data_IF_262356182245
#
_entry.id   IF_262356182245
#
_cell.length_a   1.000
_cell.length_b   1.000
_cell.length_c   1.000
_cell.angle_alpha   90.00
_cell.angle_beta   90.00
_cell.angle_gamma   90.00
#
_symmetry.space_group_name_H-M   'P 1'
#
loop_
_entity.id
_entity.type
_entity.pdbx_description
1 polymer ?
#
# COMPACT_ATOMS: atom_id res chain seq x y z
N UNK A 1 70.33 39.96 14.74
CA UNK A 1 69.89 39.20 15.75
C UNK A 1 68.50 39.36 16.16
N UNK A 2 67.46 38.38 16.03
CA UNK A 2 66.42 37.92 16.86
C UNK A 2 65.46 38.14 16.81
N UNK A 3 64.22 37.62 16.18
CA UNK A 3 62.68 37.37 16.77
C UNK A 3 61.98 38.49 16.37
N UNK A 4 60.95 38.18 15.05
CA UNK A 4 59.90 37.21 15.04
C UNK A 4 58.04 38.10 16.11
N UNK A 5 57.47 38.31 15.56
CA UNK A 5 56.25 37.95 15.64
C UNK A 5 55.27 37.81 14.55
N UNK A 6 54.53 36.70 14.22
CA UNK A 6 53.22 36.91 13.24
C UNK A 6 52.02 37.83 13.59
N UNK A 7 51.80 37.96 12.47
CA UNK A 7 49.96 38.27 12.75
C UNK A 7 49.60 38.13 11.46
N UNK A 8 49.41 36.77 10.91
CA UNK A 8 48.14 36.41 9.29
C UNK A 8 46.71 36.02 10.12
N UNK A 9 46.34 36.77 9.87
CA UNK A 9 44.78 36.64 9.83
C UNK A 9 44.21 35.90 8.77
N UNK A 10 43.95 34.39 9.08
CA UNK A 10 43.21 33.22 8.07
C UNK A 10 42.25 33.29 8.50
N UNK A 11 40.96 34.10 7.57
CA UNK A 11 39.59 33.72 8.08
C UNK A 11 39.42 32.67 7.63
N UNK A 12 38.94 31.79 8.56
CA UNK A 12 38.21 30.34 8.38
C UNK A 12 36.83 30.55 8.18
N UNK A 13 36.64 30.29 6.93
CA UNK A 13 34.92 30.41 6.77
C UNK A 13 34.61 28.81 7.03
N UNK A 14 34.05 29.16 8.57
CA UNK A 14 33.64 27.22 8.66
C UNK A 14 32.08 27.28 7.85
N UNK A 15 32.05 26.66 6.82
CA UNK A 15 30.65 26.71 6.03
C UNK A 15 30.45 25.16 6.97
N UNK A 16 29.36 25.67 7.57
CA UNK A 16 27.93 24.74 8.64
C UNK A 16 27.21 24.51 7.68
N UNK A 17 27.53 23.35 7.21
CA UNK A 17 26.56 22.62 6.07
C UNK A 17 25.44 22.11 7.13
N UNK A 18 24.40 22.66 7.20
CA UNK A 18 22.92 21.77 7.64
C UNK A 18 22.39 21.21 7.18
N UNK A 19 22.49 19.65 7.44
CA UNK A 19 22.48 18.82 6.79
C UNK A 19 20.66 18.60 7.27
N UNK A 20 19.94 19.41 6.55
CA UNK A 20 18.58 19.55 6.40
C UNK A 20 18.13 18.47 6.12
N UNK A 21 17.87 17.31 7.43
CA UNK A 21 17.13 16.01 6.63
C UNK A 21 15.77 16.39 5.74
N UNK A 22 15.57 16.19 4.45
CA UNK A 22 14.60 15.88 3.91
C UNK A 22 13.80 14.83 4.68
N UNK A 23 12.87 15.29 5.10
CA UNK A 23 11.76 14.18 5.18
C UNK A 23 11.14 13.48 4.38
N UNK A 24 11.85 11.93 4.93
CA UNK A 24 11.47 11.04 3.99
C UNK A 24 9.94 10.48 4.24
N UNK A 25 8.50 10.81 3.94
CA UNK A 25 7.70 10.53 3.93
C UNK A 25 7.14 10.32 2.34
N UNK A 26 6.21 8.65 2.61
CA UNK A 26 5.19 8.32 1.32
C UNK A 26 4.68 9.34 1.39
N UNK A 27 3.93 9.83 2.79
CA UNK A 27 2.85 10.09 3.07
C UNK A 27 3.03 10.94 4.64
N UNK A 28 2.34 12.09 5.02
CA UNK A 28 2.97 13.07 6.20
C UNK A 28 2.87 12.31 7.16
N UNK A 29 3.60 13.10 8.24
CA UNK A 29 3.98 12.74 9.88
C UNK A 29 2.72 12.07 10.25
N UNK A 30 1.91 12.68 10.09
CA UNK A 30 0.45 13.36 11.18
C UNK A 30 -0.51 12.37 10.69
N UNK A 31 -0.87 11.50 9.53
CA UNK A 31 -1.80 10.62 9.15
C UNK A 31 -2.73 11.67 8.75
N UNK A 32 -2.11 12.83 7.52
CA UNK A 32 -3.28 13.48 7.21
C UNK A 32 -3.28 13.24 5.72
N UNK A 33 -2.51 12.58 5.36
CA UNK A 33 -1.72 11.93 4.24
C UNK A 33 -1.78 10.77 4.01
N UNK A 34 -1.81 9.69 4.98
CA UNK A 34 -1.41 8.41 5.23
C UNK A 34 -2.53 7.42 4.23
N UNK A 35 -2.24 6.23 4.76
CA UNK A 35 -3.20 5.36 4.15
C UNK A 35 -4.95 5.50 3.66
N UNK A 36 -5.36 6.36 4.37
CA UNK A 36 -6.87 7.34 4.28
C UNK A 36 -6.32 8.67 4.23
N UNK A 37 -7.16 9.26 3.72
CA UNK A 37 -7.46 10.50 3.28
C UNK A 37 -7.70 11.27 4.99
N UNK A 38 -7.26 12.50 4.82
CA UNK A 38 -7.40 13.19 5.88
C UNK A 38 -8.92 12.88 6.61
N UNK A 39 -8.75 12.31 8.14
CA UNK A 39 -10.18 12.48 9.07
C UNK A 39 -9.47 12.25 10.11
N UNK A 40 -10.86 12.64 11.30
CA UNK A 40 -10.88 12.80 12.47
C UNK A 40 -11.28 11.40 13.48
N UNK A 41 -11.53 10.29 12.80
CA UNK A 41 -11.93 9.41 13.07
C UNK A 41 -10.65 8.33 14.62
N UNK A 42 -11.16 8.33 15.88
CA UNK A 42 -10.64 7.58 16.68
C UNK A 42 -11.37 6.26 17.04
N UNK A 43 -10.87 5.35 17.09
CA UNK A 43 -10.69 4.75 17.85
C UNK A 43 -10.65 3.44 18.95
N UNK A 44 -10.87 4.12 20.19
CA UNK A 44 -9.90 3.53 21.00
C UNK A 44 -10.17 2.52 21.88
N UNK A 45 -8.88 1.80 22.57
CA UNK A 45 -9.18 0.51 23.28
C UNK A 45 -10.49 0.77 24.16
N UNK A 46 -11.36 -0.49 24.20
CA UNK A 46 -12.04 -0.69 25.37
C UNK A 46 -13.64 0.07 24.58
N UNK A 47 -13.40 0.87 23.78
CA UNK A 47 -14.80 0.90 23.15
C UNK A 47 -15.35 -0.13 22.74
N UNK A 48 -16.40 -0.66 23.06
CA UNK A 48 -17.94 -1.46 22.44
C UNK A 48 -17.37 -1.52 21.04
N UNK A 49 -16.71 -3.06 20.70
CA UNK A 49 -16.90 -2.98 19.42
C UNK A 49 -17.40 -3.03 18.44
N UNK A 50 -17.35 -2.03 17.51
CA UNK A 50 -18.49 -1.90 16.32
C UNK A 50 -18.20 -3.47 15.33
N UNK A 51 -17.43 -4.21 15.25
CA UNK A 51 -16.88 -4.76 14.55
C UNK A 51 -14.99 -4.82 14.32
N UNK A 52 -14.11 -4.92 13.67
CA UNK A 52 -12.97 -5.01 13.19
C UNK A 52 -11.68 -6.37 14.18
N UNK A 53 -11.06 -6.21 13.98
CA UNK A 53 -9.97 -7.33 14.57
C UNK A 53 -9.40 -7.07 15.63
N UNK A 54 -9.03 -7.93 16.63
CA UNK A 54 -8.65 -7.97 17.99
C UNK A 54 -7.00 -7.85 17.68
N UNK A 55 -6.64 -7.68 19.20
CA UNK A 55 -5.05 -7.26 19.56
C UNK A 55 -4.05 -8.37 18.75
N UNK A 56 -4.96 -10.03 19.05
CA UNK A 56 -3.95 -10.82 18.81
C UNK A 56 -4.00 -11.07 16.50
N UNK A 57 -5.36 -10.66 16.72
CA UNK A 57 -5.09 -10.77 15.49
C UNK A 57 -4.51 -9.90 14.59
N UNK A 58 -4.65 -8.53 15.07
CA UNK A 58 -3.70 -7.74 14.11
C UNK A 58 -2.02 -8.20 14.60
N UNK A 59 -1.69 -8.48 15.42
CA UNK A 59 -0.62 -9.13 16.34
C UNK A 59 0.17 -9.63 14.75
N UNK A 60 -1.03 -10.60 14.87
CA UNK A 60 -0.62 -12.09 13.92
C UNK A 60 -0.92 -11.79 12.60
N UNK A 61 -1.42 -10.58 11.75
CA UNK A 61 -1.03 -10.01 10.38
C UNK A 61 0.41 -9.38 10.32
N UNK A 62 0.67 -8.91 11.33
CA UNK A 62 2.09 -8.01 11.45
C UNK A 62 3.23 -9.08 11.77
N UNK A 63 2.86 -10.06 12.58
CA UNK A 63 4.24 -11.16 12.32
C UNK A 63 4.14 -11.99 11.21
N UNK A 64 3.53 -12.18 10.80
CA UNK A 64 3.19 -12.77 9.30
C UNK A 64 3.82 -12.33 8.16
N UNK A 65 3.40 -10.38 8.28
CA UNK A 65 4.07 -9.79 7.06
C UNK A 65 5.80 -9.53 7.63
N UNK A 66 6.13 -9.52 8.73
CA UNK A 66 7.43 -9.30 8.85
C UNK A 66 8.32 -10.67 8.76
N UNK A 67 7.85 -11.67 8.56
CA UNK A 67 8.11 -13.19 8.54
C UNK A 67 8.52 -13.18 6.93
N UNK A 68 7.35 -12.99 6.08
CA UNK A 68 7.62 -12.96 4.94
C UNK A 68 8.25 -11.65 3.65
N UNK A 69 8.01 -10.53 4.11
CA UNK A 69 8.84 -9.57 3.73
C UNK A 69 10.18 -9.62 4.31
N UNK A 70 10.61 -9.39 5.22
CA UNK A 70 12.16 -9.24 6.01
C UNK A 70 13.21 -10.13 5.07
N UNK A 71 12.92 -10.98 4.89
CA UNK A 71 14.18 -11.23 3.81
C UNK A 71 13.83 -10.57 2.32
N UNK A 72 12.89 -10.49 1.59
CA UNK A 72 12.77 -9.66 0.52
C UNK A 72 13.32 -8.37 0.64
N UNK A 73 13.03 -7.23 1.47
CA UNK A 73 13.33 -5.85 1.84
C UNK A 73 14.92 -5.99 2.18
N UNK A 74 15.70 -7.14 2.57
CA UNK A 74 17.22 -7.18 3.23
C UNK A 74 17.63 -7.23 1.70
N UNK A 75 17.11 -8.31 0.39
CA UNK A 75 17.45 -8.16 -0.83
C UNK A 75 17.70 -7.37 -1.57
N UNK A 76 16.76 -5.45 -0.86
CA UNK A 76 16.70 -4.15 -1.42
C UNK A 76 17.64 -3.33 -0.71
N UNK A 77 18.63 -4.00 0.15
CA UNK A 77 19.50 -3.38 1.11
C UNK A 77 18.96 -2.52 2.57
N UNK A 78 17.29 -3.19 2.78
CA UNK A 78 16.92 -2.59 3.89
C UNK A 78 16.50 -3.51 4.77
N UNK A 79 16.35 -2.60 6.13
CA UNK A 79 15.57 -3.93 6.98
C UNK A 79 14.21 -3.59 7.43
N UNK A 80 13.36 -4.37 7.03
CA UNK A 80 11.93 -4.34 7.30
C UNK A 80 11.46 -3.72 9.18
N UNK A 81 10.56 -2.96 9.26
CA UNK A 81 9.98 -2.43 10.98
C UNK A 81 9.02 -2.26 10.38
N UNK A 82 7.94 -2.97 11.21
CA UNK A 82 6.19 -2.65 11.56
C UNK A 82 6.05 -1.81 13.01
N UNK A 83 6.19 -0.75 12.70
CA UNK A 83 5.69 0.20 13.97
C UNK A 83 4.35 -0.42 14.46
N UNK A 84 4.15 -1.05 15.75
CA UNK A 84 2.48 -1.95 16.39
C UNK A 84 2.11 -0.63 17.17
N UNK A 85 1.25 0.53 16.39
CA UNK A 85 0.24 1.08 17.44
C UNK A 85 -1.00 0.50 17.94
N UNK A 86 -1.21 -0.19 18.55
CA UNK A 86 -2.39 -0.89 19.38
C UNK A 86 -3.14 -0.08 19.98
N UNK A 87 -2.51 0.60 20.95
CA UNK A 87 -3.56 1.48 21.49
C UNK A 87 -4.13 2.50 21.49
N UNK A 88 -2.87 3.40 20.13
CA UNK A 88 -3.38 4.26 19.58
C UNK A 88 -4.80 4.22 18.58
N UNK A 89 -5.72 5.06 18.54
CA UNK A 89 -7.33 5.12 18.60
C UNK A 89 -7.07 5.70 16.89
N UNK A 90 -6.11 5.90 16.27
CA UNK A 90 -6.08 6.46 14.89
C UNK A 90 -6.37 5.81 13.38
N UNK A 91 -7.52 6.08 12.85
CA UNK A 91 -7.60 5.18 11.94
C UNK A 91 -7.16 5.43 10.59
N UNK A 92 -5.72 5.34 10.46
CA UNK A 92 -5.10 5.49 9.48
C UNK A 92 -3.72 4.07 9.61
N UNK A 93 -2.83 4.29 8.39
CA UNK A 93 -1.59 4.04 8.38
C UNK A 93 -0.84 4.91 7.78
N UNK A 94 0.83 4.53 7.46
CA UNK A 94 1.97 5.63 6.59
C UNK A 94 2.92 4.36 6.61
N UNK A 95 3.63 4.99 5.39
CA UNK A 95 5.52 4.22 5.11
C UNK A 95 6.19 6.14 5.68
N UNK A 96 7.09 5.58 5.93
CA UNK A 96 8.62 6.00 5.98
C UNK A 96 9.46 5.64 5.92
N UNK A 97 10.83 6.47 5.77
CA UNK A 97 11.99 6.01 5.37
C UNK A 97 13.14 6.77 6.32
N UNK A 98 12.77 7.06 7.60
CA UNK A 98 12.83 8.40 8.42
C UNK A 98 14.40 7.84 8.98
N UNK A 99 14.85 6.30 9.10
CA UNK A 99 15.54 5.76 10.28
C UNK A 99 16.56 5.03 8.78
N UNK A 100 17.77 5.67 8.07
CA UNK A 100 18.67 5.04 7.16
C UNK A 100 18.79 3.87 6.71
N UNK A 101 18.47 3.32 6.12
CA UNK A 101 18.44 1.90 5.48
C UNK A 101 17.17 0.92 6.36
N UNK A 102 16.23 1.20 6.79
CA UNK A 102 14.92 1.21 7.26
C UNK A 102 13.60 1.55 6.36
N UNK A 103 13.18 0.47 5.91
CA UNK A 103 11.82 0.03 5.14
C UNK A 103 10.72 0.34 6.27
N UNK A 104 9.61 1.79 6.81
CA UNK A 104 9.17 1.52 7.91
C UNK A 104 7.61 2.07 7.43
N UNK A 105 6.65 0.78 8.03
CA UNK A 105 5.47 0.78 8.29
C UNK A 105 4.73 1.15 9.71
N UNK A 106 3.94 1.98 9.64
CA UNK A 106 3.35 2.21 11.02
C UNK A 106 1.95 1.83 11.02
N UNK A 107 1.33 1.08 11.50
CA UNK A 107 -0.49 0.58 11.94
C UNK A 107 -0.75 0.91 12.77
N UNK A 108 -1.95 1.62 12.69
CA UNK A 108 -2.52 1.74 14.01
C UNK A 108 -3.56 1.29 14.56
N UNK A 109 -3.63 0.89 15.82
CA UNK A 109 -5.02 -0.05 16.21
C UNK A 109 -6.60 0.43 16.01
N UNK A 110 -6.64 1.96 15.77
CA UNK A 110 -7.82 2.68 15.60
C UNK A 110 -8.28 1.75 14.13
N UNK A 111 -7.37 1.37 13.25
CA UNK A 111 -7.96 1.56 11.75
C UNK A 111 -8.09 -0.27 11.69
N UNK A 112 -7.63 -0.81 12.69
CA UNK A 112 -8.28 -2.28 13.32
C UNK A 112 -8.83 -2.75 13.51
N UNK A 113 -9.56 -1.73 14.46
CA UNK A 113 -10.91 -1.87 14.72
C UNK A 113 -11.80 -1.16 14.39
N UNK A 114 -11.88 -0.82 13.37
CA UNK A 114 -12.92 -0.43 11.99
C UNK A 114 -13.71 -1.60 11.65
N UNK A 115 -14.83 -1.60 11.74
CA UNK A 115 -15.85 -2.51 11.09
C UNK A 115 -15.69 -2.87 10.07
N UNK A 116 -15.29 -2.46 9.01
CA UNK A 116 -14.75 -2.87 7.57
C UNK A 116 -13.43 -3.82 7.50
N UNK A 117 -12.65 -3.70 8.75
CA UNK A 117 -11.70 -4.06 8.59
C UNK A 117 -11.31 -5.83 9.27
N UNK A 118 -10.99 -6.53 8.35
CA UNK A 118 -11.15 -8.14 9.00
C UNK A 118 -9.49 -8.30 8.60
N UNK A 119 -8.90 -9.39 8.90
CA UNK A 119 -7.52 -9.86 9.13
C UNK A 119 -6.94 -9.26 7.56
N UNK A 120 -7.47 -9.92 6.42
CA UNK A 120 -7.37 -9.94 5.14
C UNK A 120 -7.15 -8.49 5.06
N UNK A 121 -8.60 -7.36 5.06
CA UNK A 121 -7.96 -5.94 4.63
C UNK A 121 -6.69 -5.55 5.41
N UNK A 122 -6.87 -5.88 6.42
CA UNK A 122 -5.27 -5.48 7.71
C UNK A 122 -4.38 -5.71 7.16
N UNK A 123 -3.89 -6.85 6.16
CA UNK A 123 -2.95 -7.56 5.75
C UNK A 123 -2.72 -7.36 4.12
N UNK A 124 -3.70 -6.40 3.46
CA UNK A 124 -4.01 -5.34 2.46
C UNK A 124 -3.65 -4.31 2.46
N UNK A 125 -3.77 -3.62 3.69
CA UNK A 125 -3.13 -2.38 4.01
C UNK A 125 -1.86 -2.26 4.12
N UNK A 126 -0.75 -3.40 4.85
CA UNK A 126 0.28 -3.42 5.17
C UNK A 126 1.06 -3.41 4.08
N UNK A 127 0.41 -4.12 3.15
CA UNK A 127 0.76 -4.59 1.84
C UNK A 127 0.92 -3.33 0.61
N UNK A 128 -0.28 -2.33 1.27
CA UNK A 128 -0.16 -0.99 0.38
C UNK A 128 1.02 -0.32 0.88
N UNK A 129 1.05 0.00 2.60
CA UNK A 129 2.12 0.53 2.81
C UNK A 129 3.81 -0.16 2.59
N UNK A 130 4.05 -0.96 2.53
CA UNK A 130 5.07 -2.04 1.75
C UNK A 130 5.27 -0.99 0.03
N UNK A 131 4.19 -1.49 0.02
CA UNK A 131 4.23 -0.81 -1.66
C UNK A 131 4.41 0.38 -2.12
N UNK A 132 4.61 1.16 -1.00
CA UNK A 132 5.59 2.61 -1.42
C UNK A 132 6.79 2.11 -1.57
N UNK A 133 7.24 1.66 -0.67
CA UNK A 133 8.75 0.93 -0.78
C UNK A 133 9.22 0.53 -1.74
N UNK A 134 8.07 -0.80 -2.42
CA UNK A 134 8.52 -1.82 -3.14
C UNK A 134 7.62 -2.29 -4.46
N UNK A 135 6.55 -0.91 -4.36
CA UNK A 135 5.52 -1.19 -5.79
C UNK A 135 6.00 -0.59 -7.02
N UNK A 136 7.50 -0.18 -7.03
CA UNK A 136 8.40 0.59 -8.15
C UNK A 136 6.97 1.58 -9.12
N UNK A 137 7.36 1.70 -10.22
CA UNK A 137 6.55 3.08 -10.90
C UNK A 137 5.50 2.79 -11.10
N UNK A 138 4.40 3.86 -11.10
CA UNK A 138 4.49 5.21 -11.18
C UNK A 138 4.95 5.50 -9.82
N UNK A 139 5.95 6.69 -9.50
CA UNK A 139 6.26 6.97 -8.24
C UNK A 139 5.04 8.61 -8.26
N UNK A 140 5.24 8.56 -6.75
CA UNK A 140 4.42 10.22 -6.26
C UNK A 140 5.29 11.33 -6.60
N UNK A 141 5.02 12.49 -7.50
CA UNK A 141 5.83 13.19 -7.54
C UNK A 141 4.95 14.50 -6.53
N UNK A 142 6.16 15.19 -6.16
CA UNK A 142 5.90 15.91 -5.33
C UNK A 142 6.56 17.80 -6.42
N UNK A 143 6.35 19.02 -5.43
CA UNK A 143 6.99 20.28 -6.03
C UNK A 143 8.46 20.12 -6.48
N UNK A 144 9.18 19.22 -6.04
CA UNK A 144 10.77 19.01 -6.18
C UNK A 144 11.12 17.54 -7.43
N UNK A 145 10.10 17.24 -7.44
CA UNK A 145 10.52 15.69 -8.62
C UNK A 145 9.83 14.98 -8.09
N UNK A 146 10.22 13.72 -8.93
CA UNK A 146 9.75 12.04 -7.98
C UNK A 146 10.34 11.92 -6.87
N UNK A 147 9.56 11.29 -6.38
CA UNK A 147 9.98 11.07 -4.90
C UNK A 147 10.22 9.54 -4.42
N UNK A 148 10.55 8.74 -3.57
CA UNK A 148 11.16 7.43 -3.36
C UNK A 148 9.94 6.79 -3.44
N UNK A 149 9.02 7.03 -3.33
CA UNK A 149 7.47 6.45 -2.95
C UNK A 149 6.84 5.68 -4.28
N UNK A 150 6.27 4.67 -4.22
CA UNK A 150 5.07 4.57 -5.13
C UNK A 150 3.37 5.18 -5.06
N UNK A 151 3.43 5.70 -5.89
CA UNK A 151 2.04 6.26 -5.86
C UNK A 151 1.08 5.49 -5.17
N UNK A 152 -0.14 6.45 -4.67
CA UNK A 152 -1.37 5.57 -3.95
C UNK A 152 -2.19 4.93 -4.58
N UNK A 153 -2.17 4.81 -5.92
CA UNK A 153 -3.10 3.75 -6.74
C UNK A 153 -2.16 2.34 -7.22
N UNK A 154 -0.20 2.86 -7.55
CA UNK A 154 0.92 1.56 -7.79
C UNK A 154 0.91 0.97 -6.77
N UNK A 155 0.70 1.43 -5.12
CA UNK A 155 0.89 1.07 -3.74
C UNK A 155 -0.35 -0.01 -3.83
N UNK A 156 -1.20 0.40 -3.80
CA UNK A 156 -2.94 -0.28 -4.03
C UNK A 156 -2.51 -1.61 -4.67
N UNK A 157 -2.00 -1.70 -6.46
CA UNK A 157 -2.11 -2.52 -7.30
C UNK A 157 -1.08 -3.56 -6.84
N UNK A 158 0.18 -2.83 -6.90
CA UNK A 158 1.10 -3.70 -6.18
C UNK A 158 0.87 -4.71 -5.00
N UNK A 159 0.61 -3.39 -4.40
CA UNK A 159 0.36 -4.37 -2.58
C UNK A 159 -0.48 -5.52 -2.73
N UNK A 160 -1.86 -5.60 -3.69
CA UNK A 160 -2.59 -6.65 -3.88
C UNK A 160 -1.68 -7.79 -4.95
N UNK A 161 -1.53 -7.23 -6.31
CA UNK A 161 -0.97 -7.69 -6.94
C UNK A 161 0.28 -9.45 -6.58
N UNK A 162 1.11 -8.76 -6.09
CA UNK A 162 2.48 -8.85 -5.37
C UNK A 162 2.04 -9.30 -4.08
N UNK A 163 2.16 -8.42 -3.49
CA UNK A 163 2.02 -8.84 -2.08
C UNK A 163 1.17 -9.38 -1.18
N UNK A 164 -0.09 -9.23 -1.33
CA UNK A 164 -0.92 -10.11 -0.79
C UNK A 164 -1.54 -11.47 -1.14
N UNK A 165 -0.73 -11.76 -2.65
CA UNK A 165 -0.87 -12.79 -3.36
C UNK A 165 0.15 -14.11 -3.18
N UNK A 166 1.10 -13.47 -2.35
CA UNK A 166 2.53 -13.97 -1.73
C UNK A 166 2.08 -13.86 0.01
N UNK A 167 1.09 -13.23 0.55
CA UNK A 167 0.69 -13.24 2.12
C UNK A 167 -0.52 -14.27 1.94
N UNK A 168 -1.48 -14.40 1.00
CA UNK A 168 -2.35 -16.21 1.02
C UNK A 168 -1.34 -17.37 0.79
N UNK A 169 0.02 -17.08 -0.32
CA UNK A 169 0.32 -18.26 -0.28
C UNK A 169 0.80 -19.33 0.92
N UNK A 170 0.34 -20.49 0.86
CA UNK A 170 0.49 -21.83 1.70
C UNK A 170 -0.62 -21.45 2.67
N UNK A 171 -1.60 -20.64 2.59
CA UNK A 171 -2.64 -20.47 3.80
C UNK A 171 -3.86 -21.75 2.57
N UNK A 172 -4.98 -22.34 4.08
CA UNK A 172 -5.62 -22.30 3.17
C UNK A 172 -7.08 -21.58 3.12
N UNK A 173 -6.70 -21.37 2.01
CA UNK A 173 -7.63 -20.35 1.00
C UNK A 173 -9.04 -21.48 0.98
N UNK A 174 -9.25 -22.04 0.70
CA UNK A 174 -10.58 -22.85 0.88
C UNK A 174 -11.39 -22.31 2.26
N UNK A 175 -10.66 -22.84 3.09
CA UNK A 175 -10.99 -22.08 4.44
C UNK A 175 -11.46 -20.85 4.97
N UNK A 176 -10.40 -19.82 4.47
CA UNK A 176 -10.15 -18.94 4.50
C UNK A 176 -11.60 -18.28 3.53
N UNK A 177 -12.42 -18.76 2.65
CA UNK A 177 -13.27 -18.10 2.12
C UNK A 177 -14.83 -18.93 2.67
N UNK A 178 -14.90 -19.58 3.27
CA UNK A 178 -15.83 -20.23 4.17
C UNK A 178 -16.48 -19.33 4.55
N UNK A 179 -18.01 -18.90 4.18
CA UNK A 179 -19.11 -18.70 4.57
C UNK A 179 -19.26 -17.06 4.28
N UNK A 180 -18.08 -16.91 3.57
CA UNK A 180 -18.26 -15.51 2.77
C UNK A 180 -19.10 -15.85 1.44
N UNK A 181 -20.38 -14.76 1.30
CA UNK A 181 -20.74 -14.67 0.01
C UNK A 181 -19.70 -14.06 -0.92
N UNK A 182 -19.17 -14.69 -2.00
CA UNK A 182 -18.43 -14.31 -2.82
C UNK A 182 -19.00 -14.08 -4.21
N UNK A 183 -19.08 -12.10 -4.72
CA UNK A 183 -19.58 -12.51 -5.94
C UNK A 183 -19.52 -12.67 -6.88
N UNK A 184 -20.64 -13.04 -7.25
CA UNK A 184 -20.52 -13.73 -9.39
C UNK A 184 -19.69 -13.31 -10.35
N UNK A 185 -19.14 -11.87 -9.79
CA UNK A 185 -18.36 -11.11 -11.19
C UNK A 185 -17.33 -11.21 -10.59
N UNK A 186 -16.83 -11.86 -9.25
CA UNK A 186 -15.28 -11.67 -8.93
C UNK A 186 -15.43 -13.67 -8.83
N UNK A 187 -15.93 -14.46 -8.76
CA UNK A 187 -15.96 -15.58 -8.98
C UNK A 187 -15.88 -16.17 -10.28
N UNK A 188 -16.89 -16.12 -11.39
CA UNK A 188 -16.33 -16.16 -12.99
C UNK A 188 -15.01 -15.46 -13.64
N UNK A 189 -14.40 -14.21 -13.20
CA UNK A 189 -13.04 -13.61 -13.35
C UNK A 189 -12.10 -14.17 -13.04
N UNK A 190 -12.56 -14.62 -11.76
CA UNK A 190 -11.11 -15.36 -11.23
C UNK A 190 -11.12 -16.83 -11.62
N UNK A 191 -12.04 -17.55 -11.57
CA UNK A 191 -12.18 -18.85 -12.56
C UNK A 191 -12.01 -19.13 -13.71
N UNK A 192 -11.87 -18.10 -14.77
CA UNK A 192 -11.88 -17.43 -16.12
C UNK A 192 -10.13 -17.51 -16.43
N UNK A 193 -9.60 -16.78 -15.85
CA UNK A 193 -8.55 -16.42 -15.73
C UNK A 193 -7.50 -17.51 -14.81
N UNK A 194 -7.45 -18.07 -14.10
CA UNK A 194 -6.66 -18.77 -12.89
C UNK A 194 -6.99 -20.01 -13.58
N UNK A 195 -6.07 -21.38 -13.88
CA UNK A 195 -6.56 -23.06 -14.12
C UNK A 195 -5.98 -23.52 -12.42
N UNK A 196 -5.26 -23.19 -12.32
CA UNK A 196 -4.97 -23.70 -10.41
C UNK A 196 -6.32 -23.39 -9.33
N UNK A 197 -6.54 -24.08 -8.41
CA UNK A 197 -7.97 -23.83 -8.08
C UNK A 197 -7.07 -22.99 -6.87
N UNK A 198 -6.29 -23.14 -6.65
CA UNK A 198 -5.67 -22.68 -4.98
C UNK A 198 -5.56 -20.73 -5.13
N UNK A 199 -5.29 -20.61 -6.87
CA UNK A 199 -4.58 -19.33 -7.33
C UNK A 199 -6.08 -18.71 -7.70
N UNK A 200 -7.06 -19.45 -7.80
CA UNK A 200 -8.58 -18.89 -8.34
C UNK A 200 -9.09 -18.77 -6.80
N UNK A 201 -8.77 -19.55 -5.93
CA UNK A 201 -9.12 -18.67 -4.33
C UNK A 201 -8.45 -17.58 -3.68
N UNK A 202 -6.66 -17.81 -4.04
CA UNK A 202 -6.56 -16.28 -3.37
C UNK A 202 -7.38 -15.26 -4.41
N UNK A 203 -7.48 -15.08 -5.85
CA UNK A 203 -7.86 -14.29 -6.58
C UNK A 203 -9.47 -13.66 -5.33
N UNK A 204 -9.75 -14.66 -5.56
CA UNK A 204 -11.46 -14.48 -4.96
C UNK A 204 -10.92 -13.64 -3.26
N UNK A 205 -10.57 -14.06 -2.89
CA UNK A 205 -9.81 -13.74 -1.38
C UNK A 205 -9.01 -12.32 -1.33
N UNK A 206 -8.25 -12.39 -2.44
CA UNK A 206 -7.54 -10.91 -2.43
C UNK A 206 -8.88 -10.02 -2.63
N UNK A 207 -9.81 -9.59 -3.65
CA UNK A 207 -10.74 -9.18 -4.12
C UNK A 207 -11.54 -8.55 -2.68
N UNK A 208 -12.30 -9.82 -1.95
CA UNK A 208 -13.23 -9.54 -0.75
C UNK A 208 -11.90 -8.78 -0.02
N UNK A 209 -10.72 -9.17 0.25
CA UNK A 209 -9.93 -7.89 1.14
C UNK A 209 -10.05 -6.51 0.33
N UNK A 210 -10.25 -6.77 -0.71
CA UNK A 210 -10.16 -5.00 -1.35
C UNK A 210 -11.39 -5.10 -1.37
N UNK A 211 -12.81 -5.44 -1.49
CA UNK A 211 -14.25 -4.71 -0.93
C UNK A 211 -14.07 -4.44 0.22
N UNK A 212 -13.58 -5.07 1.66
CA UNK A 212 -13.40 -4.72 2.90
C UNK A 212 -12.65 -2.75 2.93
N UNK A 213 -12.16 -2.88 2.22
CA UNK A 213 -10.85 -1.87 2.18
C UNK A 213 -12.01 -0.70 0.88
N UNK A 214 -12.13 -1.06 0.40
CA UNK A 214 -13.16 0.04 -0.23
C UNK A 214 -14.12 0.26 0.58
N UNK A 215 -15.30 -0.33 1.23
CA UNK A 215 -16.13 0.18 2.20
C UNK A 215 -15.76 1.01 2.99
N UNK A 216 -14.30 0.57 4.13
CA UNK A 216 -13.56 1.43 4.98
C UNK A 216 -13.61 3.06 4.04
N UNK A 217 -12.89 3.13 2.65
CA UNK A 217 -12.84 4.22 1.91
C UNK A 217 -13.70 5.04 2.07
N UNK A 218 -15.25 4.51 0.97
CA UNK A 218 -16.67 4.93 1.30
C UNK A 218 -17.40 5.44 2.37
N UNK A 219 -16.98 4.47 4.16
CA UNK A 219 -17.45 5.03 5.18
C UNK A 219 -16.60 6.11 5.51
N UNK A 220 -15.34 6.05 5.62
CA UNK A 220 -14.46 7.70 5.58
C UNK A 220 -14.75 9.07 4.61
N UNK A 221 -14.98 9.13 3.70
CA UNK A 221 -15.16 9.65 2.92
C UNK A 221 -16.79 10.26 2.86
N UNK A 222 -17.81 9.54 3.98
CA UNK A 222 -19.11 9.96 3.83
C UNK A 222 -19.71 9.09 2.28
N UNK A 223 -18.91 8.33 1.71
CA UNK A 223 -20.08 8.21 0.42
C UNK A 223 -21.44 7.67 0.31
N UNK A 224 -22.27 8.12 -0.10
CA UNK A 224 -23.78 7.12 0.30
C UNK A 224 -24.01 6.14 -1.01
N UNK A 225 -22.56 6.09 -2.10
CA UNK A 225 -22.77 5.11 -3.28
C UNK A 225 -21.60 4.46 -2.93
N UNK A 226 -22.13 2.71 -2.41
CA UNK A 226 -21.45 1.66 -1.96
C UNK A 226 -20.88 0.78 -3.52
N UNK A 227 -19.30 0.90 -3.12
CA UNK A 227 -18.31 0.29 -3.62
C UNK A 227 -19.20 -1.03 -4.26
N UNK A 228 -18.68 -1.63 -5.38
CA UNK A 228 -19.39 -2.55 -6.21
C UNK A 228 -18.58 -3.01 -7.49
N UNK A 229 -18.43 -4.54 -7.20
CA UNK A 229 -17.84 -4.62 -8.64
C UNK A 229 -18.13 -4.64 -10.00
N UNK A 230 -19.82 -4.82 -9.88
CA UNK A 230 -20.62 -4.66 -10.90
C UNK A 230 -20.55 -2.65 -11.85
N UNK A 231 -19.95 -2.22 -10.57
CA UNK A 231 -19.64 -0.77 -11.23
C UNK A 231 -18.52 -0.07 -11.55
N UNK A 232 -17.85 0.06 -12.44
CA UNK A 232 -16.27 0.56 -11.91
C UNK A 232 -16.18 1.74 -12.31
N UNK A 233 -15.46 2.25 -11.74
CA UNK A 233 -15.66 3.78 -12.00
C UNK A 233 -14.46 4.19 -13.60
N UNK A 234 -15.45 4.46 -14.02
CA UNK A 234 -15.16 4.85 -15.59
C UNK A 234 -14.51 6.23 -16.64
N UNK A 235 -14.00 6.72 -14.92
CA UNK A 235 -13.26 7.97 -15.09
C UNK A 235 -12.04 7.96 -15.92
N UNK A 236 -11.71 8.75 -16.81
CA UNK A 236 -10.21 8.63 -17.36
C UNK A 236 -9.62 9.47 -16.60
N UNK A 237 -8.52 9.70 -16.19
CA UNK A 237 -7.23 10.61 -15.70
C UNK A 237 -7.04 11.37 -16.97
N UNK A 238 -6.36 12.73 -17.22
CA UNK A 238 -5.58 13.20 -18.22
C UNK A 238 -4.18 13.56 -17.45
N UNK A 239 -3.79 13.06 -16.27
CA UNK A 239 -2.30 12.63 -15.67
C UNK A 239 -2.30 11.48 -14.73
N UNK A 240 -1.69 10.52 -14.51
CA UNK A 240 -1.77 10.14 -13.29
C UNK A 240 -1.92 10.56 -11.99
N UNK A 241 -2.55 10.28 -10.99
CA UNK A 241 -3.54 10.76 -10.04
C UNK A 241 -2.23 10.45 -8.80
N UNK A 242 -1.58 11.35 -8.16
CA UNK A 242 -1.15 11.01 -7.10
C UNK A 242 -1.19 11.17 -5.10
N UNK A 243 -2.31 11.54 -5.21
CA UNK A 243 -3.14 11.51 -4.30
C UNK A 243 -4.36 10.16 -4.17
N UNK A 244 -5.15 10.26 -3.15
CA UNK A 244 -6.30 9.15 -3.13
C UNK A 244 -7.11 9.16 -3.45
N UNK A 245 -7.31 7.98 -4.50
CA UNK A 245 -8.49 8.12 -5.24
C UNK A 245 -9.76 7.72 -4.80
N UNK A 246 -10.49 7.85 -5.56
CA UNK A 246 -12.23 7.50 -4.68
C UNK A 246 -12.19 6.14 -4.50
N UNK A 247 -13.36 5.81 -3.66
CA UNK A 247 -13.39 4.38 -3.18
C UNK A 247 -13.56 3.54 -3.50
N UNK A 248 -14.37 3.75 -5.08
CA UNK A 248 -14.82 2.61 -5.87
C UNK A 248 -13.53 2.26 -6.91
N UNK A 249 -12.77 3.52 -7.28
CA UNK A 249 -11.41 3.88 -7.86
C UNK A 249 -10.74 2.81 -7.53
N UNK A 250 -10.36 2.84 -5.94
CA UNK A 250 -9.54 1.89 -5.51
C UNK A 250 -9.91 0.25 -5.04
N UNK A 251 -11.21 0.20 -5.23
CA UNK A 251 -11.83 -1.52 -5.41
C UNK A 251 -11.61 -1.37 -6.33
N UNK A 252 -11.84 -0.87 -7.64
CA UNK A 252 -11.47 -1.19 -9.51
C UNK A 252 -9.53 -1.69 -9.40
N UNK A 253 -8.95 -1.24 -8.60
CA UNK A 253 -7.71 -1.24 -8.24
C UNK A 253 -7.13 -2.13 -8.39
N UNK A 254 -7.91 -2.69 -6.53
CA UNK A 254 -7.53 -4.36 -6.08
C UNK A 254 -8.04 -5.46 -6.72
N UNK A 255 -9.27 -5.38 -7.87
CA UNK A 255 -10.08 -6.50 -8.42
C UNK A 255 -9.21 -6.90 -9.09
N UNK A 256 -8.73 -5.38 -10.36
CA UNK A 256 -7.89 -5.76 -11.55
C UNK A 256 -6.27 -6.15 -10.67
N UNK A 257 -5.74 -5.85 -9.49
CA UNK A 257 -4.58 -6.56 -9.47
C UNK A 257 -4.48 -7.42 -8.94
N UNK A 258 -5.78 -8.20 -8.62
CA UNK A 258 -6.17 -9.66 -8.10
C UNK A 258 -6.36 -10.32 -9.62
N UNK A 259 -6.71 -9.59 -10.78
CA UNK A 259 -7.06 -10.44 -12.24
C UNK A 259 -5.36 -10.49 -12.46
N UNK A 260 -4.24 -9.95 -12.17
CA UNK A 260 -3.02 -9.77 -12.73
C UNK A 260 -2.06 -11.45 -12.45
N UNK A 261 -1.96 -12.15 -13.86
CA UNK A 261 -1.74 -13.34 -13.45
C UNK A 261 0.07 -13.19 -13.86
N UNK A 262 0.67 -12.29 -13.67
CA UNK A 262 1.85 -12.11 -13.83
C UNK A 262 2.71 -12.68 -12.41
N UNK A 263 3.97 -13.45 -12.74
CA UNK A 263 4.11 -14.33 -11.86
C UNK A 263 4.68 -13.60 -10.51
N UNK A 264 4.75 -14.16 -9.41
CA UNK A 264 5.13 -13.24 -8.08
C UNK A 264 6.99 -12.82 -8.21
N UNK A 265 7.36 -13.68 -8.68
CA UNK A 265 9.04 -13.56 -9.15
C UNK A 265 9.28 -12.47 -9.51
N UNK A 266 8.36 -11.78 -10.75
CA UNK A 266 8.82 -11.15 -11.33
C UNK A 266 8.85 -9.56 -10.97
N UNK A 267 9.93 -8.87 -10.60
CA UNK A 267 10.42 -7.95 -10.12
C UNK A 267 9.58 -6.88 -10.78
N UNK A 268 9.07 -5.92 -10.40
CA UNK A 268 8.40 -4.54 -10.86
C UNK A 268 9.76 -3.57 -11.05
N UNK A 269 9.60 -2.44 -12.10
CA UNK A 269 10.61 -1.84 -12.34
C UNK A 269 10.36 -0.26 -11.65
N UNK A 270 11.65 0.27 -10.93
CA UNK A 270 11.43 1.81 -10.80
C UNK A 270 11.20 2.60 -11.65
N UNK A 271 11.74 3.03 -12.73
CA UNK A 271 11.47 3.41 -14.27
C UNK A 271 10.27 3.33 -14.70
N UNK A 272 10.25 2.02 -14.97
CA UNK A 272 9.40 1.75 -16.46
C UNK A 272 8.13 1.03 -15.61
N UNK A 273 6.88 1.47 -15.79
CA UNK A 273 5.57 1.03 -15.20
C UNK A 273 5.39 -0.01 -15.90
N UNK A 274 5.81 -0.72 -16.55
CA UNK A 274 5.06 -1.40 -17.29
C UNK A 274 5.90 -3.11 -17.10
N UNK A 275 7.06 -3.17 -16.75
CA UNK A 275 7.42 -4.32 -16.41
C UNK A 275 6.93 -4.72 -14.80
N UNK A 276 6.99 -6.22 -15.24
CA UNK A 276 6.30 -7.15 -13.75
C UNK A 276 5.09 -6.92 -13.43
N UNK A 277 4.11 -6.33 -14.43
CA UNK A 277 2.84 -6.16 -13.96
C UNK A 277 2.22 -6.59 -15.18
N UNK A 278 0.83 -6.59 -15.18
CA UNK A 278 -0.02 -6.60 -16.15
C UNK A 278 -0.28 -4.93 -16.88
N UNK A 279 0.10 -4.57 -18.15
CA UNK A 279 -0.02 -3.08 -18.86
C UNK A 279 -0.79 -3.51 -19.95
N UNK A 280 -1.61 -2.39 -20.30
CA UNK A 280 -2.50 -2.21 -21.64
C UNK A 280 -1.38 -2.27 -22.58
N UNK A 281 -0.18 -1.57 -22.32
CA UNK A 281 1.07 -1.36 -23.43
C UNK A 281 1.73 -2.65 -24.05
N UNK A 282 1.69 -3.58 -22.89
CA UNK A 282 2.41 -5.16 -23.14
C UNK A 282 0.91 -5.79 -23.60
N UNK A 283 -0.48 -5.60 -23.95
CA UNK A 283 -1.36 -5.99 -24.41
C UNK A 283 -2.11 -6.44 -24.07
N UNK A 284 -2.02 -6.56 -21.97
CA UNK A 284 -2.48 -7.34 -21.27
C UNK A 284 -4.05 -7.12 -21.39
N UNK A 285 -5.05 -7.62 -21.63
CA UNK A 285 -6.20 -7.54 -21.83
C UNK A 285 -6.77 -6.99 -20.48
N UNK A 286 -7.51 -8.01 -19.13
CA UNK A 286 -7.04 -7.92 -17.77
C UNK A 286 -6.32 -7.64 -16.54
N UNK A 287 -6.50 -7.68 -15.71
CA UNK A 287 -5.36 -6.88 -14.81
C UNK A 287 -4.95 -5.55 -14.47
N UNK A 288 -5.40 -4.90 -15.70
CA UNK A 288 -4.49 -3.62 -15.71
C UNK A 288 -5.16 -2.31 -14.86
N UNK A 289 -3.84 -1.93 -14.31
CA UNK A 289 -4.22 -0.53 -13.34
C UNK A 289 -5.28 0.19 -13.92
N UNK A 290 -6.47 0.63 -13.30
CA UNK A 290 -7.80 1.19 -13.87
C UNK A 290 -7.18 2.94 -14.39
N UNK A 291 -8.02 3.57 -15.04
CA UNK A 291 -7.55 4.22 -15.91
C UNK A 291 -8.20 5.66 -14.97
N UNK A 292 -9.28 5.57 -14.19
CA UNK A 292 -9.67 6.38 -12.93
C UNK A 292 -8.35 7.50 -12.13
N UNK A 293 -7.17 6.82 -12.62
CA UNK A 293 -6.12 6.94 -11.34
C UNK A 293 -4.62 7.23 -12.42
N UNK A 294 -4.88 6.39 -13.16
CA UNK A 294 -3.08 5.85 -13.53
C UNK A 294 -3.52 6.39 -15.60
N UNK A 295 -2.65 6.65 -15.46
CA UNK A 295 -2.72 7.48 -17.14
C UNK A 295 -1.66 6.58 -17.64
N UNK A 296 -1.65 5.32 -18.79
CA UNK A 296 -0.64 4.62 -19.10
C UNK A 296 -0.17 5.40 -20.50
N UNK A 297 1.58 5.30 -20.31
CA UNK A 297 2.74 5.92 -21.14
C UNK A 297 2.50 5.33 -22.42
N UNK A 298 1.63 5.12 -22.97
CA UNK A 298 1.52 4.71 -24.79
C UNK A 298 2.72 4.63 -25.43
#
# INVERSE_FOLDING_TARGET
MILNLNNKLTKILSSLFLLTSLSTFACDLHGQSGFLPDNNLKIPVGLKSLGGINEVQFNRVMDKMIKLYSPIVSQHGANFVIERRWTDGTVNAFAHQNTPGAYTIVMFGGLARHQEITEDAMALVACHELGHHLGGAPKKTEANGVIWAANEGQADYWGTMKCLRHYFDGDDNQKALQGLNIPQTVSTKCTALYTNYNEQLICQRTSMAGLAVGKLFNNVSNDITPVDFNTPDRSVVTKTFDQHPAAQCRLDTYFQASLCDHPLSDSVSNNDPNIGVCSLKNGDKVGNRPLCWYKPTL
#
